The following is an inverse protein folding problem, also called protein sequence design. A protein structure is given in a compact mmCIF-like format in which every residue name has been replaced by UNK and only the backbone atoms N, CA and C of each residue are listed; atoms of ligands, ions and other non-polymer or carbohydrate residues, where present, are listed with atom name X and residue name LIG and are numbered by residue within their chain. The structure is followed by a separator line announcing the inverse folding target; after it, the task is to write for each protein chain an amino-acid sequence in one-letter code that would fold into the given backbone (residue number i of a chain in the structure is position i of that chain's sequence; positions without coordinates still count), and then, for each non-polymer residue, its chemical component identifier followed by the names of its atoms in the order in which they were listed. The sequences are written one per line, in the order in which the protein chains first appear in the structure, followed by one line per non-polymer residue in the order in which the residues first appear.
data_IF_861247122071
#
_entry.id   IF_861247122071
#
_cell.length_a   1.000
_cell.length_b   1.000
_cell.length_c   1.000
_cell.angle_alpha   90.00
_cell.angle_beta   90.00
_cell.angle_gamma   90.00
#
_symmetry.space_group_name_H-M   'P 1'
#
loop_
_entity.id
_entity.type
_entity.pdbx_description
1 polymer ?
#
# COMPACT_ATOMS: atom_id res chain seq x y z
N UNK A 1 -14.16 1.69 -7.88
CA UNK A 1 -12.86 1.59 -8.25
C UNK A 1 -11.72 0.64 -7.33
N UNK A 2 -12.33 1.07 -5.77
CA UNK A 2 -11.78 0.02 -4.81
C UNK A 2 -12.30 -1.72 -5.16
N UNK A 3 -13.38 -1.49 -5.25
CA UNK A 3 -14.26 -2.83 -5.45
C UNK A 3 -14.56 -3.24 -7.13
N UNK A 4 -14.15 -2.49 -7.69
CA UNK A 4 -13.09 -3.17 -9.14
C UNK A 4 -11.78 -3.66 -8.71
N UNK A 5 -10.92 -3.41 -8.24
CA UNK A 5 -9.75 -3.63 -8.31
C UNK A 5 -9.96 -5.64 -7.18
N UNK A 6 -10.91 -5.36 -6.38
CA UNK A 6 -11.08 -6.65 -5.26
C UNK A 6 -11.73 -7.40 -6.27
N UNK A 7 -12.84 -7.02 -7.16
CA UNK A 7 -13.46 -7.75 -8.28
C UNK A 7 -12.14 -8.71 -8.85
N UNK A 8 -10.83 -7.85 -9.67
CA UNK A 8 -10.41 -8.03 -10.68
C UNK A 8 -9.05 -9.27 -9.90
N UNK A 9 -9.17 -8.83 -8.49
CA UNK A 9 -7.76 -9.79 -7.69
C UNK A 9 -8.94 -11.35 -7.61
N UNK A 10 -9.95 -11.36 -7.01
CA UNK A 10 -10.71 -12.54 -7.00
C UNK A 10 -10.66 -13.26 -7.93
N UNK A 11 -11.11 -12.68 -9.78
CA UNK A 11 -11.45 -13.11 -10.38
C UNK A 11 -9.69 -13.66 -11.24
N UNK A 12 -8.76 -12.78 -10.88
CA UNK A 12 -7.70 -13.62 -11.26
C UNK A 12 -7.22 -14.67 -10.50
N UNK A 13 -7.59 -15.06 -9.21
CA UNK A 13 -7.32 -16.19 -8.33
C UNK A 13 -8.21 -17.29 -9.06
N UNK A 14 -9.09 -16.90 -9.63
CA UNK A 14 -9.90 -18.00 -9.85
C UNK A 14 -9.47 -18.61 -11.41
N UNK A 15 -9.08 -17.42 -12.20
CA UNK A 15 -8.24 -17.98 -13.49
C UNK A 15 -7.12 -18.97 -13.42
N UNK A 16 -6.03 -18.38 -12.40
CA UNK A 16 -4.58 -18.83 -11.99
C UNK A 16 -5.50 -20.35 -11.14
N UNK A 17 -6.30 -20.44 -10.21
CA UNK A 17 -6.71 -22.14 -10.41
C UNK A 17 -7.31 -22.52 -11.43
N UNK A 18 -8.13 -22.44 -12.25
CA UNK A 18 -8.22 -23.00 -13.49
C UNK A 18 -7.46 -23.52 -14.34
N UNK A 19 -6.08 -22.88 -14.42
CA UNK A 19 -4.60 -23.45 -15.01
C UNK A 19 -3.84 -23.64 -14.14
N UNK A 20 -3.92 -24.03 -12.85
CA UNK A 20 -2.85 -25.00 -12.27
C UNK A 20 -2.11 -23.96 -11.87
N UNK A 21 -2.09 -22.73 -11.48
CA UNK A 21 -0.92 -21.57 -11.00
C UNK A 21 -1.09 -21.18 -9.39
N UNK A 22 -1.06 -22.47 -8.58
CA UNK A 22 -1.71 -22.28 -7.06
C UNK A 22 -0.15 -21.31 -6.24
N UNK A 23 0.43 -21.00 -6.55
CA UNK A 23 1.07 -19.97 -6.20
C UNK A 23 1.17 -19.03 -6.39
N UNK A 24 0.63 -18.22 -7.58
CA UNK A 24 -0.58 -17.28 -7.93
C UNK A 24 -2.08 -16.91 -6.99
N UNK A 25 -2.39 -17.82 -7.03
CA UNK A 25 -3.70 -18.03 -6.39
C UNK A 25 -3.05 -17.97 -5.00
N UNK A 26 -1.80 -18.12 -4.60
CA UNK A 26 -2.47 -17.63 -2.82
C UNK A 26 -1.31 -16.06 -3.04
N UNK A 27 -0.88 -15.46 -3.60
CA UNK A 27 -0.53 -14.15 -4.04
C UNK A 27 -2.00 -13.48 -4.03
N UNK A 28 -2.77 -13.71 -4.85
CA UNK A 28 -4.07 -12.81 -5.33
C UNK A 28 -4.55 -13.06 -4.11
N UNK A 29 -4.87 -13.92 -3.03
CA UNK A 29 -5.85 -14.53 -1.84
C UNK A 29 -4.68 -13.38 -1.07
N UNK A 30 -3.88 -12.99 -0.80
CA UNK A 30 -3.07 -12.56 0.06
C UNK A 30 -3.47 -10.98 -0.25
N UNK A 31 -3.20 -10.42 -1.40
CA UNK A 31 -3.85 -9.13 -1.79
C UNK A 31 -5.17 -9.03 -1.89
N UNK A 32 -6.03 -9.93 -2.21
CA UNK A 32 -7.34 -10.29 -1.73
C UNK A 32 -7.80 -9.64 -0.32
N UNK A 33 -7.50 -9.80 0.60
CA UNK A 33 -7.26 -9.97 1.89
C UNK A 33 -6.91 -8.61 2.33
N UNK A 34 -5.67 -8.46 2.02
CA UNK A 34 -5.35 -6.37 2.27
C UNK A 34 -6.75 -5.66 1.86
N UNK A 35 -7.29 -5.98 0.83
CA UNK A 35 -7.84 -4.90 -0.15
C UNK A 35 -9.20 -4.90 0.97
N UNK A 36 -9.51 -6.28 1.28
CA UNK A 36 -10.66 -6.64 2.14
C UNK A 36 -10.77 -6.05 3.49
N UNK A 37 -9.12 -5.88 4.21
CA UNK A 37 -9.15 -5.24 5.47
C UNK A 37 -9.31 -3.42 4.71
N UNK A 38 -8.54 -2.99 3.70
CA UNK A 38 -8.66 -1.86 3.53
C UNK A 38 -10.31 -1.44 3.72
N UNK A 39 -11.21 -2.19 2.81
CA UNK A 39 -12.32 -1.62 3.05
C UNK A 39 -13.14 -1.36 4.26
N UNK A 40 -13.06 -2.26 5.31
CA UNK A 40 -13.33 -1.89 6.46
C UNK A 40 -13.11 -0.80 7.32
N UNK A 41 -11.50 -0.71 6.93
CA UNK A 41 -10.78 0.57 8.01
C UNK A 41 -11.79 2.55 6.44
N UNK A 42 -13.02 1.98 5.93
CA UNK A 42 -13.58 2.92 5.32
C UNK A 42 -12.31 3.89 4.57
N UNK A 43 -11.11 3.75 3.80
CA UNK A 43 -10.30 4.93 3.55
C UNK A 43 -10.90 5.50 2.60
N UNK A 44 -10.12 6.78 2.32
CA UNK A 44 -10.53 7.92 1.35
C UNK A 44 -10.26 6.75 0.39
N UNK A 45 -11.87 6.89 -1.23
CA UNK A 45 -11.78 6.38 -2.38
C UNK A 45 -10.10 6.51 -2.90
N UNK A 46 -9.60 7.29 -3.06
CA UNK A 46 -8.48 7.57 -3.85
C UNK A 46 -7.10 7.02 -3.18
N UNK A 47 -6.88 7.03 -1.93
CA UNK A 47 -6.41 5.97 -1.42
C UNK A 47 -6.58 4.80 -1.59
N UNK A 48 -7.71 4.29 -1.05
CA UNK A 48 -7.98 2.91 -1.59
C UNK A 48 -8.02 2.14 -3.32
N UNK A 49 -8.10 3.15 -4.01
CA UNK A 49 -8.19 2.73 -5.65
C UNK A 49 -6.59 3.19 -6.20
N UNK A 50 -5.96 3.71 -5.44
CA UNK A 50 -4.48 3.87 -5.37
C UNK A 50 -3.90 2.23 -5.15
N UNK A 51 -4.09 1.79 -3.95
CA UNK A 51 -3.71 0.70 -3.18
C UNK A 51 -4.18 -0.57 -4.17
N UNK A 52 -5.58 -0.55 -4.39
CA UNK A 52 -6.14 -1.46 -5.04
C UNK A 52 -5.82 -2.05 -6.39
N UNK A 53 -5.56 -1.09 -7.37
CA UNK A 53 -5.05 -0.82 -8.64
C UNK A 53 -3.58 -1.35 -8.80
N UNK A 54 -2.32 -0.85 -7.35
CA UNK A 54 -1.03 -0.98 -7.64
C UNK A 54 -1.22 -2.27 -7.02
N UNK A 55 -1.46 -3.33 -6.48
CA UNK A 55 -1.22 -4.18 -5.72
C UNK A 55 -2.02 -5.31 -6.77
N UNK A 56 -2.86 -5.16 -7.32
CA UNK A 56 -3.54 -5.94 -8.58
C UNK A 56 -2.29 -6.06 -9.44
N UNK A 57 -1.87 -4.71 -10.12
CA UNK A 57 -0.79 -4.85 -11.27
C UNK A 57 0.81 -5.48 -10.30
N UNK A 58 0.83 -5.18 -9.35
CA UNK A 58 2.13 -5.64 -8.87
C UNK A 58 2.25 -7.45 -9.01
N UNK A 59 0.61 -7.70 -8.45
CA UNK A 59 0.49 -9.13 -8.23
C UNK A 59 0.92 -9.97 -10.22
N UNK A 60 -0.26 -9.29 -10.99
CA UNK A 60 -0.12 -9.91 -12.50
C UNK A 60 1.53 -9.49 -12.72
N UNK A 61 2.57 -8.60 -12.66
CA UNK A 61 3.46 -8.47 -12.91
C UNK A 61 4.76 -9.35 -12.69
N UNK A 62 4.41 -9.97 -11.89
CA UNK A 62 5.46 -10.84 -11.20
C UNK A 62 5.09 -11.89 -11.89
N UNK A 63 4.12 -13.22 -12.45
CA UNK A 63 4.17 -14.18 -13.49
C UNK A 63 4.03 -13.98 -14.59
N UNK A 64 3.87 -12.77 -15.16
CA UNK A 64 4.18 -12.09 -16.34
C UNK A 64 5.62 -11.63 -16.51
N UNK A 65 6.27 -12.00 -16.12
CA UNK A 65 8.00 -11.51 -16.16
C UNK A 65 8.43 -9.93 -16.48
N UNK A 66 7.14 -9.19 -15.68
CA UNK A 66 7.74 -7.76 -15.99
C UNK A 66 9.17 -7.28 -15.28
N UNK A 67 9.20 -7.74 -13.97
CA UNK A 67 9.90 -7.28 -13.04
C UNK A 67 11.46 -7.51 -13.77
N UNK A 68 11.91 -8.74 -14.70
CA UNK A 68 13.17 -8.89 -15.80
C UNK A 68 12.67 -8.37 -16.99
N UNK A 69 11.83 -8.07 -17.38
CA UNK A 69 11.60 -7.36 -19.07
C UNK A 69 11.52 -5.96 -19.20
N UNK A 70 11.25 -5.49 -17.81
CA UNK A 70 10.77 -3.96 -17.84
C UNK A 70 11.75 -3.58 -16.65
N UNK A 71 13.05 -3.12 -16.54
CA UNK A 71 13.71 -2.85 -15.48
C UNK A 71 13.05 -1.99 -14.55
N UNK A 72 12.33 -0.85 -14.92
CA UNK A 72 12.39 0.16 -13.94
C UNK A 72 10.71 0.06 -13.64
N UNK A 73 9.77 -1.32 -14.00
CA UNK A 73 8.70 -1.81 -13.66
C UNK A 73 8.64 -1.73 -11.99
N UNK A 74 9.81 -1.63 -11.19
CA UNK A 74 9.16 -2.45 -10.07
C UNK A 74 9.19 -0.67 -8.96
N UNK A 75 10.29 0.34 -9.86
CA UNK A 75 10.08 1.46 -8.88
C UNK A 75 8.97 2.27 -8.60
N UNK A 76 8.02 2.38 -9.75
CA UNK A 76 6.67 2.91 -9.53
C UNK A 76 5.70 1.92 -8.84
N UNK A 77 5.86 0.74 -8.60
CA UNK A 77 4.99 -0.22 -7.91
C UNK A 77 5.52 -0.20 -6.83
N UNK A 78 6.64 0.15 -6.15
CA UNK A 78 7.15 0.28 -4.68
C UNK A 78 6.87 1.81 -4.34
N UNK A 79 6.62 2.87 -4.83
CA UNK A 79 6.10 3.91 -4.46
C UNK A 79 5.06 4.17 -4.40
N UNK A 80 4.28 3.18 -5.00
CA UNK A 80 2.37 3.68 -5.07
C UNK A 80 2.00 3.00 -4.06
N UNK A 81 2.34 1.59 -4.19
CA UNK A 81 2.07 0.41 -3.33
C UNK A 81 2.09 0.79 -1.54
N UNK A 82 3.59 1.26 -1.60
CA UNK A 82 3.96 1.97 -0.25
C UNK A 82 3.39 2.99 -0.24
N UNK A 83 3.43 4.33 -0.56
CA UNK A 83 2.67 5.17 -0.62
C UNK A 83 1.17 5.07 0.04
N UNK A 84 0.90 4.26 -0.49
CA UNK A 84 -0.70 4.24 -0.57
C UNK A 84 -1.08 3.49 0.98
N UNK A 85 -0.09 2.04 1.05
CA UNK A 85 -0.23 1.15 2.46
C UNK A 85 -0.24 2.21 3.63
N UNK A 86 0.92 3.34 3.29
CA UNK A 86 1.69 3.91 4.40
C UNK A 86 0.20 4.89 5.28
N UNK A 87 -0.30 5.78 4.04
CA UNK A 87 -1.53 5.97 4.44
C UNK A 87 -2.76 6.17 4.66
N UNK A 88 -3.07 4.41 4.34
CA UNK A 88 -4.01 3.46 4.98
C UNK A 88 -3.45 3.55 6.09
N UNK A 89 -2.55 3.02 6.90
CA UNK A 89 -1.84 2.40 8.31
C UNK A 89 -2.02 3.77 8.93
N UNK A 90 -1.59 5.31 8.92
CA UNK A 90 -2.19 6.10 9.46
C UNK A 90 -3.62 6.22 9.57
N UNK A 91 -4.08 6.35 8.87
CA UNK A 91 -5.76 6.56 8.54
C UNK A 91 -6.55 5.83 9.43
N UNK A 92 -6.40 4.06 9.82
CA UNK A 92 -6.85 3.29 10.42
C UNK A 92 -5.99 3.42 11.97
N UNK A 93 -4.87 3.82 12.37
CA UNK A 93 -4.43 4.45 13.78
C UNK A 93 -5.17 5.62 14.01
N UNK A 94 -5.77 6.34 13.70
CA UNK A 94 -6.68 7.82 13.76
C UNK A 94 -8.03 6.89 14.21
N UNK A 95 -8.32 6.22 12.97
CA UNK A 95 -9.72 5.69 13.36
C UNK A 95 -10.28 4.59 14.50
N UNK A 96 -8.74 3.67 15.18
CA UNK A 96 -8.30 3.38 16.57
C UNK A 96 -8.21 3.92 17.60
N UNK A 97 -8.01 5.25 17.99
CA UNK A 97 -7.75 6.62 18.58
C UNK A 97 -5.99 6.40 18.91
N UNK A 98 -5.22 5.68 18.15
CA UNK A 98 -3.66 5.29 18.81
C UNK A 98 -2.92 6.70 18.12
N UNK A 99 -3.69 8.03 17.30
CA UNK A 99 -3.38 9.21 16.53
C UNK A 99 -4.32 9.92 16.95
N UNK A 100 -4.51 11.45 16.99
CA UNK A 100 -5.50 12.34 16.89
C UNK A 100 -6.29 12.53 15.46
N UNK A 101 -6.84 12.83 15.39
CA UNK A 101 -7.83 13.35 14.38
C UNK A 101 -7.28 14.34 13.81
N UNK A 102 -7.85 14.21 12.47
CA UNK A 102 -7.28 14.95 11.36
C UNK A 102 -8.42 16.13 10.95
N UNK A 103 -8.62 17.08 12.22
CA UNK A 103 -9.17 18.27 12.46
C UNK A 103 -9.47 19.68 12.57
N UNK A 104 -9.76 20.44 12.00
CA UNK A 104 -9.36 21.82 12.56
C UNK A 104 -8.35 22.85 12.65
N UNK A 105 -8.18 23.83 13.78
CA UNK A 105 -7.20 23.99 13.44
C UNK A 105 -5.57 23.57 14.17
N UNK A 106 -6.00 22.39 14.54
CA UNK A 106 -4.75 21.57 15.27
C UNK A 106 -4.29 20.90 14.07
N UNK A 107 -5.19 20.83 12.54
CA UNK A 107 -4.36 19.86 11.11
C UNK A 107 -3.62 20.70 10.84
N UNK A 108 -4.20 22.09 10.79
CA UNK A 108 -2.84 23.13 10.24
C UNK A 108 -1.74 23.11 11.06
N UNK A 109 -1.36 23.67 11.95
CA UNK A 109 -0.83 22.80 12.60
C UNK A 109 0.39 22.12 12.76
N UNK A 110 -0.56 20.92 12.80
CA UNK A 110 0.60 19.21 12.50
C UNK A 110 0.31 19.07 10.87
N UNK A 111 0.30 19.41 9.89
CA UNK A 111 0.13 19.30 8.72
C UNK A 111 2.02 17.91 8.49
N UNK A 112 2.95 19.21 9.02
CA UNK A 112 4.41 18.35 8.45
C UNK A 112 4.29 17.17 9.68
N UNK A 113 4.01 16.92 10.58
CA UNK A 113 3.86 15.51 11.58
C UNK A 113 2.88 14.86 10.57
N UNK A 114 2.01 15.08 10.25
CA UNK A 114 1.10 13.85 9.42
C UNK A 114 1.75 13.61 8.36
N UNK A 115 2.54 14.59 7.35
CA UNK A 115 3.09 13.97 6.39
C UNK A 115 4.46 12.93 6.04
N UNK A 116 5.59 13.67 8.06
CA UNK A 116 6.40 12.64 8.31
C UNK A 116 6.33 11.88 9.16
N UNK A 117 5.23 11.55 9.62
CA UNK A 117 4.41 9.89 10.21
C UNK A 117 4.56 9.26 8.62
N UNK A 118 3.60 9.27 7.88
CA UNK A 118 3.18 8.39 7.11
C UNK A 118 4.48 8.43 6.09
N UNK A 119 5.73 9.17 5.79
CA UNK A 119 7.05 9.05 5.25
C UNK A 119 7.46 8.09 6.21
N UNK A 120 7.59 7.96 7.45
CA UNK A 120 8.55 7.18 8.44
C UNK A 120 7.42 5.58 8.39
N UNK A 121 6.34 5.82 8.38
CA UNK A 121 5.31 4.35 8.11
C UNK A 121 5.75 3.86 7.03
N UNK A 122 6.10 4.43 6.22
CA UNK A 122 6.20 4.30 4.41
C UNK A 122 7.67 3.69 4.39
N UNK A 123 9.04 4.06 4.98
CA UNK A 123 10.19 3.58 5.03
C UNK A 123 10.14 2.52 5.98
N UNK A 124 9.55 2.19 7.01
CA UNK A 124 9.13 0.82 7.46
C UNK A 124 7.87 -0.14 6.89
N UNK A 125 7.13 0.00 5.75
CA UNK A 125 6.55 -1.22 5.23
C UNK A 125 7.83 -1.45 3.77
N UNK A 126 8.19 -0.38 3.11
CA UNK A 126 9.57 -0.83 2.82
C UNK A 126 10.97 -1.42 2.90
N UNK A 127 11.48 -1.54 4.35
CA UNK A 127 11.82 -2.25 4.89
C UNK A 127 11.72 -3.15 5.18
N UNK A 128 10.18 -3.65 5.63
CA UNK A 128 9.55 -5.07 5.67
C UNK A 128 8.98 -5.81 4.54
N UNK A 129 9.32 -5.01 3.05
CA UNK A 129 9.44 -5.71 2.30
C UNK A 129 10.89 -6.55 1.74
N UNK A 130 11.73 -5.60 1.84
CA UNK A 130 13.23 -6.15 1.35
C UNK A 130 13.64 -6.62 2.52
N UNK A 131 13.03 -7.20 3.66
CA UNK A 131 13.15 -8.19 4.29
C UNK A 131 12.61 -9.39 4.05
N UNK A 132 11.17 -9.77 3.13
CA UNK A 132 10.56 -10.10 2.54
C UNK A 132 11.51 -10.57 1.30
N UNK A 133 11.55 -10.61 1.32
CA UNK A 133 12.47 -10.43 -0.31
C UNK A 133 13.45 -11.32 -0.06
N UNK A 134 14.56 -10.47 0.64
CA UNK A 134 15.13 -11.51 1.47
C UNK A 134 14.76 -13.03 2.03
N UNK A 135 14.34 -12.78 2.69
CA UNK A 135 13.85 -14.51 2.69
C UNK A 135 13.31 -15.23 1.77
N UNK A 136 12.17 -14.63 0.99
CA UNK A 136 11.77 -15.43 -0.13
C UNK A 136 12.92 -16.20 -1.55
N UNK A 137 13.90 -14.91 -1.13
CA UNK A 137 15.28 -15.64 -2.23
C UNK A 137 15.86 -16.68 -1.39
N UNK A 138 16.12 -16.16 -0.08
CA UNK A 138 17.57 -16.97 0.50
C UNK A 138 17.19 -18.35 0.89
N UNK A 139 15.70 -18.19 2.13
CA UNK A 139 15.03 -19.05 2.58
C UNK A 139 14.09 -20.20 1.99
N UNK A 140 13.18 -19.41 1.09
CA UNK A 140 12.35 -20.24 0.39
C UNK A 140 12.18 -20.75 -1.11
N UNK A 141 13.65 -19.73 -1.30
CA UNK A 141 14.10 -20.37 -2.81
C UNK A 141 13.07 -20.00 -4.17
N UNK A 142 12.27 -18.28 -3.85
CA UNK A 142 11.51 -17.91 -4.70
C UNK A 142 12.84 -17.34 -5.30
N UNK A 143 12.57 -16.91 -7.04
CA UNK A 143 13.37 -16.46 -7.93
C UNK A 143 12.81 -14.54 -7.96
N UNK A 144 13.61 -13.86 -7.19
CA UNK A 144 13.18 -12.32 -7.27
C UNK A 144 14.00 -11.51 -7.95
N UNK A 145 13.93 -10.37 -8.33
CA UNK A 145 15.35 -9.57 -8.75
C UNK A 145 14.96 -8.66 -7.43
N UNK A 146 16.79 -9.14 -7.54
CA UNK A 146 17.41 -8.25 -6.02
C UNK A 146 18.84 -7.90 -5.99
N UNK A 147 19.21 -6.92 -5.45
CA UNK A 147 20.68 -6.59 -5.21
C UNK A 147 20.37 -4.98 -3.81
N UNK A 148 21.73 -5.09 -3.84
CA UNK A 148 21.90 -3.43 -2.74
C UNK A 148 21.70 -2.12 -3.42
N UNK A 149 21.84 -2.05 -4.97
CA UNK A 149 21.59 -1.08 -5.50
C UNK A 149 19.69 -1.09 -5.91
N UNK A 150 19.16 -2.08 -6.21
CA UNK A 150 17.65 -2.14 -6.11
C UNK A 150 17.21 -2.17 -4.52
N UNK A 151 17.20 -2.42 -3.56
CA UNK A 151 17.02 -2.23 -2.16
C UNK A 151 17.19 -0.81 -2.02
N UNK A 152 17.94 -0.37 -2.63
CA UNK A 152 18.24 1.55 -1.66
C UNK A 152 17.58 2.00 -3.45
N UNK A 153 17.36 1.47 -4.23
CA UNK A 153 16.25 2.39 -4.79
C UNK A 153 14.86 2.21 -4.67
N UNK A 154 14.96 1.25 -4.20
CA UNK A 154 13.39 0.83 -3.72
C UNK A 154 12.92 1.27 -2.49
N UNK A 155 13.94 1.50 -1.53
CA UNK A 155 13.83 2.35 -0.20
C UNK A 155 13.93 3.81 -0.68
N UNK A 156 14.28 4.03 -1.59
CA UNK A 156 14.10 5.58 -2.02
C UNK A 156 12.75 5.89 -2.67
N UNK A 157 12.13 5.16 -3.31
CA UNK A 157 10.72 5.45 -4.15
C UNK A 157 9.81 4.75 -3.36
N UNK A 158 9.53 4.05 -2.24
CA UNK A 158 9.32 4.07 -1.07
C UNK A 158 8.74 5.66 -0.40
N UNK A 159 10.06 5.67 0.33
CA UNK A 159 10.18 7.53 0.91
C UNK A 159 9.22 8.38 0.28
N UNK A 160 9.58 8.52 -1.30
CA UNK A 160 9.30 9.43 -2.15
C UNK A 160 7.30 9.31 -2.37
N UNK A 161 7.22 7.85 -2.72
CA UNK A 161 5.75 7.79 -2.68
C UNK A 161 4.84 8.11 -1.33
N UNK A 162 5.77 7.25 0.00
CA UNK A 162 5.19 8.05 1.13
C UNK A 162 5.29 9.52 1.61
N UNK A 163 6.09 10.07 1.08
CA UNK A 163 5.93 11.77 1.11
C UNK A 163 4.89 12.06 -0.03
N UNK A 164 4.33 11.83 -1.47
CA UNK A 164 3.43 12.31 -2.12
C UNK A 164 2.54 11.83 -0.94
N UNK A 165 1.95 10.67 -1.09
CA UNK A 165 0.92 10.00 0.19
C UNK A 165 0.59 10.64 1.14
N UNK A 166 1.61 11.19 1.88
CA UNK A 166 1.35 12.27 2.82
C UNK A 166 0.47 13.65 2.76
N UNK A 167 1.77 14.12 1.54
CA UNK A 167 0.86 15.28 1.15
C UNK A 167 -0.43 15.36 0.48
N UNK A 168 -0.74 14.34 -0.13
CA UNK A 168 -2.32 13.93 -0.56
C UNK A 168 -2.87 13.55 0.78
N UNK A 169 -2.96 13.00 1.62
CA UNK A 169 -3.37 13.13 2.97
C UNK A 169 -3.82 14.59 3.45
N UNK A 170 -2.80 15.04 3.81
CA UNK A 170 -2.50 16.34 4.24
C UNK A 170 -3.87 17.71 3.73
N UNK A 171 -3.77 17.65 1.92
CA UNK A 171 -4.27 18.45 1.13
C UNK A 171 -5.81 17.90 1.43
N UNK A 172 -6.28 16.28 1.28
CA UNK A 172 -7.44 15.26 1.60
C UNK A 172 -8.56 16.35 2.69
N UNK A 173 -7.13 16.15 4.11
CA UNK A 173 -7.78 16.58 5.34
C UNK A 173 -8.21 18.16 5.29
N UNK A 174 -7.52 18.79 4.55
CA UNK A 174 -7.45 20.13 4.90
C UNK A 174 -8.70 20.90 4.14
N UNK A 175 -9.56 20.13 3.21
CA UNK A 175 -10.64 20.11 2.14
C UNK A 175 -11.95 19.90 2.99
N UNK A 176 -11.86 19.74 4.71
CA UNK A 176 -12.82 19.72 5.08
C UNK A 176 -13.50 18.17 5.08
N UNK A 177 -12.81 17.43 4.50
CA UNK A 177 -12.78 16.00 4.91
C UNK A 177 -12.61 15.25 5.76
N UNK A 178 -13.23 15.19 6.77
CA UNK A 178 -13.09 14.16 8.21
C UNK A 178 -13.06 12.72 7.68
N UNK A 179 -11.50 11.79 8.69
CA UNK A 179 -11.87 10.87 8.77
C UNK A 179 -12.55 10.28 10.49
N UNK A 180 -13.49 11.33 10.78
CA UNK A 180 -13.94 11.72 11.94
C UNK A 180 -14.76 9.97 12.36
N UNK A 181 -14.89 9.75 13.52
CA UNK A 181 -15.56 9.04 14.74
C UNK A 181 -16.91 9.51 14.78
N UNK A 182 -18.08 9.32 14.49
CA UNK A 182 -19.52 9.49 15.02
C UNK A 182 -19.18 9.55 16.49
N UNK A 183 -20.04 10.47 17.03
CA UNK A 183 -20.52 11.17 18.41
C UNK A 183 -20.46 9.94 19.77
N UNK A 184 -19.24 9.59 20.04
CA UNK A 184 -19.53 9.20 21.51
C UNK A 184 -20.56 9.83 22.39
N UNK A 185 -21.82 8.78 22.04
CA UNK A 185 -23.31 9.23 22.86
C UNK A 185 -22.81 9.27 24.05
N UNK A 186 -23.55 10.14 24.85
CA UNK A 186 -23.24 9.89 26.65
C UNK A 186 -24.46 8.46 27.20
#
# INVERSE_FOLDING_TARGET
MGDVARLAAAAAAVVCAVIGQWDDVARFVVVLGVLVLSRTAKLPRPFDAAMGVTLVIATVAMPAGWYETVAWADLPIHGTATGAIAAVVVMALIRVDYLPPLQGSLLRRRRAAIVMLVVMVGFTVGVLWEFWEWVATHVAGIVMVVGYTDTVADLAMDGAGALLAGLGVAAWASQGHSSQQPPSRP
#
